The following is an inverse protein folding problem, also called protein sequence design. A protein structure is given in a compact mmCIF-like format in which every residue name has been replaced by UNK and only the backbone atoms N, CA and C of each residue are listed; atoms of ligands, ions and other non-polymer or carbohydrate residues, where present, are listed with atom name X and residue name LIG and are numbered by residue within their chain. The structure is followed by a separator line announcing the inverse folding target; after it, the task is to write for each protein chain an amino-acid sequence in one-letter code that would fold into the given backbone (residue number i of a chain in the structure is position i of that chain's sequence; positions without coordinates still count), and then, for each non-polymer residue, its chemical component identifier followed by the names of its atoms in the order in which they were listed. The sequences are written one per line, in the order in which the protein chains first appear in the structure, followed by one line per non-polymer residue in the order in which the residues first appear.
data_IF_405340988534
#
_entry.id   IF_405340988534
#
_cell.length_a   1.000
_cell.length_b   1.000
_cell.length_c   1.000
_cell.angle_alpha   90.00
_cell.angle_beta   90.00
_cell.angle_gamma   90.00
#
_symmetry.space_group_name_H-M   'P 1'
#
loop_
_entity.id
_entity.type
_entity.pdbx_description
1 polymer ?
#
# COMPACT_ATOMS: atom_id res chain seq x y z
N UNK A 1 19.41 56.65 -6.56
CA UNK A 1 18.68 55.36 -6.07
C UNK A 1 17.41 55.30 -6.69
N UNK A 2 17.38 55.70 -7.97
CA UNK A 2 16.23 55.78 -9.19
C UNK A 2 16.39 55.38 -10.01
N UNK A 3 17.13 54.08 -10.44
CA UNK A 3 17.45 53.26 -11.88
C UNK A 3 16.95 51.82 -11.43
N UNK A 4 17.71 51.56 -10.10
CA UNK A 4 17.75 49.76 -9.77
C UNK A 4 16.13 49.54 -9.78
N UNK A 5 15.21 50.65 -9.44
CA UNK A 5 13.77 49.79 -9.22
C UNK A 5 13.36 49.61 -10.66
N UNK A 6 13.66 49.58 -11.86
CA UNK A 6 13.08 49.86 -13.07
C UNK A 6 13.41 48.57 -13.76
N UNK A 7 14.33 47.80 -12.89
CA UNK A 7 14.89 46.27 -13.54
C UNK A 7 14.07 45.03 -12.89
N UNK A 8 13.72 45.15 -11.59
CA UNK A 8 13.15 44.45 -10.47
C UNK A 8 11.74 44.15 -10.91
N UNK A 9 11.52 45.08 -11.92
CA UNK A 9 9.78 45.34 -12.00
C UNK A 9 9.58 44.57 -13.20
N UNK A 10 10.78 44.58 -14.41
CA UNK A 10 10.35 43.76 -15.86
C UNK A 10 10.93 41.79 -15.40
N UNK A 11 11.38 41.53 -14.59
CA UNK A 11 11.72 40.36 -14.51
C UNK A 11 10.58 39.30 -13.92
N UNK A 12 9.81 40.42 -12.56
CA UNK A 12 9.04 39.69 -11.94
C UNK A 12 7.68 39.50 -12.92
N UNK A 13 7.94 40.21 -13.92
CA UNK A 13 6.59 40.21 -15.20
C UNK A 13 6.59 38.99 -16.41
N UNK A 14 7.93 38.48 -16.61
CA UNK A 14 8.05 37.11 -17.26
C UNK A 14 8.25 36.23 -16.59
N UNK A 15 8.37 36.47 -15.30
CA UNK A 15 8.19 35.19 -14.40
C UNK A 15 6.47 34.57 -14.32
N UNK A 16 5.59 36.00 -14.11
CA UNK A 16 4.33 35.62 -14.08
C UNK A 16 3.57 35.24 -15.21
N UNK A 17 4.19 35.53 -16.25
CA UNK A 17 3.60 35.09 -17.87
C UNK A 17 3.50 33.38 -18.29
N UNK A 18 5.36 33.26 -18.17
CA UNK A 18 5.50 31.68 -18.28
C UNK A 18 4.83 30.91 -17.56
N UNK A 19 4.29 30.68 -16.26
CA UNK A 19 3.77 30.40 -15.75
C UNK A 19 1.80 30.22 -15.95
N UNK A 20 1.54 30.53 -16.65
CA UNK A 20 0.17 30.49 -17.10
C UNK A 20 0.00 29.81 -18.12
N UNK A 21 1.53 29.18 -19.21
CA UNK A 21 1.59 28.19 -20.15
C UNK A 21 1.59 27.02 -19.65
N UNK A 22 1.43 26.63 -18.57
CA UNK A 22 1.37 25.00 -17.96
C UNK A 22 0.51 24.43 -17.79
N UNK A 23 -0.77 24.71 -17.75
CA UNK A 23 -2.33 24.30 -18.03
C UNK A 23 -2.52 24.30 -19.61
N UNK A 24 -3.57 23.24 -19.64
CA UNK A 24 -3.78 22.73 -20.90
C UNK A 24 -3.02 22.16 -22.01
N UNK A 25 -2.54 20.85 -21.56
CA UNK A 25 -2.10 19.33 -21.91
C UNK A 25 -4.12 19.04 -21.42
N UNK A 26 -4.93 19.16 -21.30
CA UNK A 26 -6.24 18.72 -21.36
C UNK A 26 -6.06 17.25 -22.70
N UNK A 27 -4.90 16.15 -22.24
CA UNK A 27 -5.51 15.11 -22.48
C UNK A 27 -6.99 14.84 -22.73
N UNK A 28 -7.43 14.18 -23.70
CA UNK A 28 -8.75 14.39 -23.81
C UNK A 28 -8.77 12.57 -22.96
N UNK A 29 -9.44 13.08 -21.24
CA UNK A 29 -9.73 11.97 -20.76
C UNK A 29 -10.44 11.00 -21.14
N UNK A 30 -9.67 9.81 -21.14
CA UNK A 30 -10.22 8.25 -21.60
C UNK A 30 -11.82 8.28 -21.31
N UNK A 31 -12.61 7.99 -21.47
CA UNK A 31 -13.85 8.29 -20.52
C UNK A 31 -13.85 7.02 -19.63
N UNK A 32 -13.34 5.56 -19.27
CA UNK A 32 -12.64 4.74 -18.21
C UNK A 32 -11.98 5.27 -17.14
N UNK A 33 -11.45 6.66 -17.34
CA UNK A 33 -10.54 7.48 -16.38
C UNK A 33 -11.72 8.42 -15.53
N UNK A 34 -12.55 9.17 -16.24
CA UNK A 34 -13.72 10.02 -16.01
C UNK A 34 -14.04 9.36 -14.73
N UNK A 35 -15.04 8.09 -14.90
CA UNK A 35 -16.04 7.39 -14.09
C UNK A 35 -14.82 7.08 -12.47
N UNK A 36 -13.66 6.61 -12.86
CA UNK A 36 -12.73 6.30 -11.65
C UNK A 36 -12.96 8.04 -10.73
N UNK A 37 -12.54 8.96 -11.28
CA UNK A 37 -12.39 10.32 -10.65
C UNK A 37 -13.70 10.51 -9.91
N UNK A 38 -14.71 10.26 -10.52
CA UNK A 38 -16.38 10.93 -10.05
C UNK A 38 -16.58 9.80 -8.65
N UNK A 39 -15.47 8.85 -8.84
CA UNK A 39 -15.82 8.31 -7.72
C UNK A 39 -14.63 8.06 -6.56
N UNK A 40 -13.72 8.92 -6.44
CA UNK A 40 -12.79 9.20 -5.81
C UNK A 40 -13.02 9.94 -4.42
N UNK A 41 -13.76 10.61 -4.22
CA UNK A 41 -14.58 11.00 -3.22
C UNK A 41 -15.45 10.15 -2.13
N UNK A 42 -15.98 9.04 -2.88
CA UNK A 42 -16.11 8.02 -2.00
C UNK A 42 -15.57 7.21 -1.90
N UNK A 43 -14.64 6.50 -2.50
CA UNK A 43 -13.54 5.94 -2.08
C UNK A 43 -12.74 6.08 -0.92
N UNK A 44 -12.48 7.39 -0.60
CA UNK A 44 -11.70 8.22 0.16
C UNK A 44 -12.54 8.10 1.67
N UNK A 45 -13.95 8.24 1.47
CA UNK A 45 -14.96 8.33 2.40
C UNK A 45 -14.74 7.03 3.11
N UNK A 46 -14.83 6.05 2.44
CA UNK A 46 -15.02 4.58 2.74
C UNK A 46 -13.93 4.41 3.40
N UNK A 47 -12.53 5.26 2.92
CA UNK A 47 -10.86 4.98 3.70
C UNK A 47 -11.06 5.71 5.16
N UNK A 48 -11.45 6.87 4.69
CA UNK A 48 -11.14 7.70 6.08
C UNK A 48 -12.24 6.89 7.15
N UNK A 49 -13.74 6.01 6.93
CA UNK A 49 -14.34 5.75 7.65
C UNK A 49 -13.61 4.22 8.83
N UNK A 50 -12.82 3.56 7.91
CA UNK A 50 -11.97 2.24 7.97
C UNK A 50 -10.83 2.65 8.98
N UNK A 51 -10.15 3.90 8.88
CA UNK A 51 -8.86 4.41 9.69
C UNK A 51 -10.09 5.02 10.89
N UNK A 52 -11.10 5.81 11.22
CA UNK A 52 -11.35 6.38 12.16
C UNK A 52 -11.66 4.54 12.80
N UNK A 53 -12.16 3.88 12.49
CA UNK A 53 -12.95 2.82 13.14
C UNK A 53 -11.74 2.15 13.97
N UNK A 54 -10.55 2.34 12.99
CA UNK A 54 -8.81 1.61 13.66
C UNK A 54 -8.76 2.49 14.71
N UNK A 55 -8.66 3.59 14.39
CA UNK A 55 -8.03 4.64 15.41
C UNK A 55 -8.94 4.26 16.67
N UNK A 56 -10.37 4.66 16.90
CA UNK A 56 -11.71 3.95 17.73
C UNK A 56 -11.02 2.82 18.50
N UNK A 57 -11.16 1.76 17.83
CA UNK A 57 -10.50 0.45 18.30
C UNK A 57 -9.35 0.77 19.16
N UNK A 58 -7.85 1.05 18.35
CA UNK A 58 -7.07 1.51 19.34
C UNK A 58 -6.82 2.91 20.52
N UNK A 59 -7.79 3.13 20.68
CA UNK A 59 -8.33 4.57 21.89
C UNK A 59 -8.90 3.79 22.74
N UNK A 60 -9.76 2.75 22.46
CA UNK A 60 -10.72 2.08 23.02
C UNK A 60 -9.44 0.67 23.95
N UNK A 61 -9.10 0.02 23.18
CA UNK A 61 -8.02 -0.87 23.92
C UNK A 61 -6.81 0.13 24.95
N UNK A 62 -6.59 1.62 24.58
CA UNK A 62 -5.77 1.81 25.56
C UNK A 62 -6.42 2.26 27.07
N UNK A 63 -7.51 2.97 26.57
CA UNK A 63 -8.40 3.11 27.81
C UNK A 63 -8.52 2.41 29.00
N UNK A 64 -9.01 1.33 27.81
CA UNK A 64 -9.32 -0.21 29.13
C UNK A 64 -8.22 -0.64 29.61
N UNK A 65 -7.47 -0.67 28.86
CA UNK A 65 -5.65 -0.84 29.71
C UNK A 65 -5.28 -0.60 30.60
N UNK A 66 -5.33 1.35 30.56
CA UNK A 66 -5.14 2.33 31.76
C UNK A 66 -5.48 2.08 32.98
N UNK A 67 -7.20 1.63 32.64
CA UNK A 67 -8.13 1.21 34.04
C UNK A 67 -7.74 -0.32 34.50
N UNK A 68 -7.78 -0.59 33.68
CA UNK A 68 -6.99 -2.13 33.91
C UNK A 68 -5.74 -2.06 34.79
N UNK A 69 -5.00 -1.09 34.85
CA UNK A 69 -3.61 -1.22 35.75
C UNK A 69 -4.19 -0.38 36.61
N UNK A 70 -4.70 1.07 36.77
CA UNK A 70 -5.22 1.21 38.16
C UNK A 70 -6.07 0.15 39.03
N UNK A 71 -7.25 -0.07 38.41
CA UNK A 71 -7.70 -1.59 39.37
C UNK A 71 -6.12 -2.29 39.73
N UNK A 72 -5.52 -2.55 38.94
CA UNK A 72 -4.42 -3.64 39.61
C UNK A 72 -3.47 -2.97 40.91
N UNK A 73 -3.35 -2.00 40.81
CA UNK A 73 -2.79 -1.17 41.66
C UNK A 73 -3.32 -0.60 43.12
N UNK A 74 -4.98 0.22 42.61
CA UNK A 74 -5.77 -0.18 43.97
C UNK A 74 -5.79 -1.33 44.67
N UNK A 75 -5.71 -2.59 43.77
CA UNK A 75 -5.79 -3.88 44.57
C UNK A 75 -4.69 -3.75 45.14
N UNK A 76 -3.41 -4.14 44.84
CA UNK A 76 -2.29 -3.49 45.58
C UNK A 76 -2.26 -3.20 47.08
N UNK A 77 -2.60 -2.23 46.67
CA UNK A 77 -2.59 -1.12 48.04
C UNK A 77 -4.16 -1.65 48.91
N UNK A 78 -4.87 -2.57 48.59
CA UNK A 78 -6.16 -3.13 49.19
C UNK A 78 -7.15 -2.18 49.51
N UNK A 79 -7.30 -1.05 48.59
CA UNK A 79 -8.26 0.19 48.73
C UNK A 79 -9.07 -0.47 47.39
N UNK A 80 -10.25 -1.53 48.25
CA UNK A 80 -11.38 -2.00 47.66
C UNK A 80 -12.34 -1.08 47.21
N UNK A 81 -12.24 0.14 48.31
CA UNK A 81 -13.54 0.62 47.39
C UNK A 81 -13.09 1.68 46.09
N UNK A 82 -11.92 1.70 46.11
CA UNK A 82 -11.52 2.29 44.69
C UNK A 82 -11.46 1.27 43.33
N UNK A 83 -10.98 0.01 43.51
CA UNK A 83 -11.27 -1.08 42.86
C UNK A 83 -12.46 -1.30 42.61
N UNK A 84 -13.80 -1.05 43.19
CA UNK A 84 -15.04 -1.36 42.77
C UNK A 84 -15.47 0.35 42.23
N UNK A 85 -15.02 1.20 42.00
CA UNK A 85 -14.98 2.22 41.41
C UNK A 85 -15.17 2.26 40.10
N UNK A 86 -13.31 1.86 40.07
CA UNK A 86 -12.79 1.51 38.91
C UNK A 86 -13.21 0.24 37.75
N UNK A 87 -13.91 -0.40 38.77
CA UNK A 87 -14.48 -1.72 38.04
C UNK A 87 -15.77 -1.56 37.21
N UNK A 88 -16.43 -0.44 38.37
CA UNK A 88 -17.74 -0.12 37.77
C UNK A 88 -17.52 1.09 36.29
N UNK A 89 -16.76 1.85 36.52
CA UNK A 89 -16.57 2.66 35.50
C UNK A 89 -15.82 2.20 33.82
N UNK A 90 -15.03 0.53 34.57
CA UNK A 90 -14.40 -0.06 33.11
C UNK A 90 -15.64 -0.64 32.30
N UNK A 91 -16.41 -0.97 33.32
CA UNK A 91 -17.70 -1.62 32.49
C UNK A 91 -18.42 -0.90 31.60
N UNK A 92 -18.69 0.00 32.21
CA UNK A 92 -19.72 1.11 31.38
C UNK A 92 -18.81 1.80 30.19
N UNK A 93 -17.39 1.73 30.23
CA UNK A 93 -16.92 2.50 28.90
C UNK A 93 -16.59 1.27 27.77
N UNK A 94 -16.27 -0.13 28.28
CA UNK A 94 -16.49 -0.79 27.75
C UNK A 94 -17.84 -1.38 27.18
N UNK A 95 -18.43 -1.13 27.73
CA UNK A 95 -19.74 -1.20 26.87
C UNK A 95 -20.10 -0.60 26.02
N UNK A 96 -19.82 0.87 26.02
CA UNK A 96 -19.63 1.56 25.38
C UNK A 96 -19.03 1.46 23.79
N UNK A 97 -17.67 1.17 24.13
CA UNK A 97 -16.72 0.88 22.98
C UNK A 97 -17.23 -0.72 22.39
N UNK A 98 -18.17 -1.50 22.97
CA UNK A 98 -18.89 -2.73 22.20
C UNK A 98 -19.65 -2.32 21.06
N UNK A 99 -20.88 -1.16 22.21
CA UNK A 99 -21.69 -0.25 21.12
C UNK A 99 -21.33 0.09 20.03
N UNK A 100 -20.47 0.75 19.68
CA UNK A 100 -19.77 1.62 18.66
C UNK A 100 -18.58 0.90 17.92
N UNK A 101 -18.45 -0.49 18.09
CA UNK A 101 -17.90 -1.23 17.64
C UNK A 101 -18.81 -2.26 16.94
N UNK A 102 -20.18 -2.60 17.20
CA UNK A 102 -21.14 -2.74 16.88
C UNK A 102 -21.94 -1.88 15.84
N UNK A 103 -21.82 -0.82 16.01
CA UNK A 103 -22.23 0.53 14.90
C UNK A 103 -21.28 -0.03 13.72
N UNK A 104 -20.09 0.19 14.16
CA UNK A 104 -19.21 0.35 12.74
C UNK A 104 -19.11 -1.45 11.92
N UNK A 105 -19.08 -2.31 12.59
CA UNK A 105 -19.24 -3.25 12.16
C UNK A 105 -20.77 -3.49 11.08
N UNK A 106 -21.45 -2.88 11.39
CA UNK A 106 -22.89 -3.29 10.46
C UNK A 106 -22.66 -1.72 9.74
N UNK A 107 -22.45 -0.98 9.80
CA UNK A 107 -21.82 0.35 8.63
C UNK A 107 -20.83 0.30 8.04
N UNK A 108 -19.86 -0.49 8.07
CA UNK A 108 -18.91 -0.32 7.26
C UNK A 108 -18.89 -1.20 5.64
N UNK A 109 -19.90 -2.28 6.04
CA UNK A 109 -19.61 -3.45 5.27
C UNK A 109 -20.75 -2.64 3.70
N UNK A 110 -21.96 -2.16 4.33
CA UNK A 110 -23.07 -1.31 3.93
C UNK A 110 -22.41 -0.48 3.09
N UNK A 111 -21.46 0.69 3.29
CA UNK A 111 -20.41 1.78 2.35
C UNK A 111 -20.32 1.30 1.68
N UNK A 112 -19.17 0.11 2.09
CA UNK A 112 -18.13 -0.49 1.07
C UNK A 112 -19.60 -1.08 -0.25
N UNK A 113 -20.23 -2.46 -0.20
CA UNK A 113 -21.45 -2.71 -0.82
C UNK A 113 -22.22 -1.63 -1.57
N UNK A 114 -22.14 -0.64 -1.33
CA UNK A 114 -22.92 0.87 -2.19
C UNK A 114 -21.52 1.23 -2.85
N UNK A 115 -20.86 1.62 -2.72
CA UNK A 115 -19.24 1.84 -3.01
C UNK A 115 -19.23 1.07 -4.51
N UNK A 116 -19.21 -0.54 -4.02
CA UNK A 116 -19.07 -1.76 -5.23
C UNK A 116 -20.45 -1.31 -6.12
N UNK A 117 -21.45 -1.41 -5.94
CA UNK A 117 -22.70 -1.16 -6.72
C UNK A 117 -22.30 0.49 -7.60
N UNK A 118 -21.62 1.50 -6.99
CA UNK A 118 -21.49 2.46 -7.87
C UNK A 118 -20.32 2.66 -8.69
N UNK A 119 -19.35 1.76 -8.42
CA UNK A 119 -18.41 1.27 -9.00
C UNK A 119 -18.56 0.96 -10.39
N UNK A 120 -19.32 -0.52 -10.26
CA UNK A 120 -20.07 -1.25 -11.45
C UNK A 120 -20.52 -0.24 -11.76
N UNK A 121 -21.90 0.06 -11.59
CA UNK A 121 -22.66 1.59 -12.54
C UNK A 121 -22.47 1.94 -13.26
N UNK A 122 -20.91 3.05 -12.87
CA UNK A 122 -20.53 4.35 -13.16
C UNK A 122 -19.01 3.38 -14.81
N UNK A 123 -18.51 2.17 -13.80
CA UNK A 123 -18.04 1.27 -15.47
C UNK A 123 -18.80 0.94 -16.59
N UNK A 124 -20.47 0.23 -15.97
CA UNK A 124 -21.31 0.00 -17.49
C UNK A 124 -21.45 1.20 -17.88
N UNK A 125 -21.96 1.93 -17.42
CA UNK A 125 -22.10 3.70 -18.18
C UNK A 125 -20.94 4.05 -18.78
N UNK A 126 -19.67 3.96 -18.50
CA UNK A 126 -18.30 4.24 -19.35
C UNK A 126 -18.47 3.28 -20.92
N UNK A 127 -18.57 1.96 -20.68
CA UNK A 127 -18.54 1.14 -21.66
C UNK A 127 -19.72 1.28 -22.77
N UNK A 128 -21.12 1.34 -22.40
CA UNK A 128 -22.79 1.61 -22.91
C UNK A 128 -22.64 3.30 -23.71
N UNK A 129 -21.91 3.07 -24.49
CA UNK A 129 -21.85 4.67 -25.35
C UNK A 129 -23.20 5.09 -25.78
N UNK A 130 -24.01 4.65 -26.06
CA UNK A 130 -25.10 4.65 -26.32
C UNK A 130 -26.03 5.29 -25.59
N UNK A 131 -25.79 5.02 -24.26
CA UNK A 131 -26.72 4.98 -23.14
C UNK A 131 -28.87 4.36 -23.61
N UNK A 132 -28.73 3.19 -23.79
CA UNK A 132 -29.54 2.10 -24.31
C UNK A 132 -29.93 1.22 -23.05
N UNK A 133 -28.50 1.22 -22.26
CA UNK A 133 -28.40 0.21 -20.79
C UNK A 133 -28.22 -0.93 -21.31
N UNK A 134 -28.11 -0.99 -22.25
CA UNK A 134 -27.65 -2.66 -22.10
C UNK A 134 -26.18 -2.57 -23.06
N UNK A 135 -25.19 -3.38 -22.83
CA UNK A 135 -23.85 -3.38 -23.20
C UNK A 135 -24.00 -4.04 -24.68
N UNK A 136 -23.83 -3.67 -25.73
CA UNK A 136 -23.83 -4.81 -26.91
C UNK A 136 -22.45 -5.25 -27.59
N UNK A 137 -22.61 -6.02 -28.52
CA UNK A 137 -21.22 -6.69 -29.22
C UNK A 137 -20.48 -5.45 -29.53
N UNK A 138 -20.93 -4.94 -29.82
CA UNK A 138 -19.81 -3.81 -30.45
C UNK A 138 -19.68 -3.27 -29.81
N UNK A 139 -19.83 -2.59 -28.40
CA UNK A 139 -19.28 -1.64 -27.33
C UNK A 139 -18.74 -2.45 -26.67
N UNK A 140 -18.81 -3.95 -26.53
CA UNK A 140 -17.91 -4.85 -25.48
C UNK A 140 -16.70 -5.05 -26.55
N UNK A 141 -16.82 -4.73 -27.76
CA UNK A 141 -15.36 -4.68 -28.65
C UNK A 141 -14.33 -4.09 -28.73
N UNK A 142 -15.37 -2.87 -28.57
CA UNK A 142 -14.70 -1.70 -28.31
C UNK A 142 -13.35 -1.66 -27.01
N UNK A 143 -14.28 -1.89 -26.06
CA UNK A 143 -14.15 -2.05 -24.21
C UNK A 143 -12.56 -2.74 -24.78
N UNK A 144 -12.60 -3.72 -25.04
CA UNK A 144 -11.91 -5.68 -24.90
C UNK A 144 -10.85 -4.67 -25.88
N UNK A 145 -10.57 -3.95 -26.94
CA UNK A 145 -9.61 -2.82 -27.88
C UNK A 145 -8.73 -2.23 -27.55
N UNK A 146 -9.75 -1.09 -26.81
CA UNK A 146 -9.14 -0.29 -25.56
C UNK A 146 -8.30 -1.14 -24.73
N UNK A 147 -8.68 -2.20 -23.97
CA UNK A 147 -8.11 -2.51 -22.70
C UNK A 147 -6.66 -3.13 -23.19
N UNK A 148 -7.27 -3.98 -24.37
CA UNK A 148 -6.01 -4.49 -25.16
C UNK A 148 -4.49 -3.65 -25.10
N UNK A 149 -5.02 -2.48 -25.85
CA UNK A 149 -4.18 -1.27 -26.56
C UNK A 149 -3.28 -0.32 -24.80
N UNK A 150 -4.21 -0.70 -23.84
CA UNK A 150 -3.62 -0.48 -23.03
C UNK A 150 -2.61 -1.55 -22.00
N UNK A 151 -2.93 -2.24 -22.23
CA UNK A 151 -2.77 -3.66 -21.48
C UNK A 151 -0.80 -3.91 -22.25
N UNK A 152 -0.62 -3.90 -23.63
CA UNK A 152 0.67 -3.62 -24.84
C UNK A 152 1.14 -2.04 -24.17
N UNK A 153 0.10 -1.06 -23.84
CA UNK A 153 0.60 0.19 -23.22
C UNK A 153 1.76 0.41 -22.33
N UNK A 154 1.21 -0.50 -21.46
CA UNK A 154 1.96 -1.09 -19.86
C UNK A 154 2.65 -1.81 -19.64
N UNK A 155 3.00 -2.20 -20.86
CA UNK A 155 4.37 -2.91 -21.24
C UNK A 155 3.90 -5.13 -21.35
N UNK A 156 2.82 -4.99 -21.66
CA UNK A 156 2.02 -6.37 -22.30
C UNK A 156 3.10 -6.73 -23.42
N UNK A 157 3.66 -8.11 -22.94
CA UNK A 157 4.60 -8.10 -23.60
C UNK A 157 4.91 -9.95 -23.80
N UNK A 158 3.60 -10.38 -23.42
CA UNK A 158 3.35 -11.80 -23.21
C UNK A 158 2.41 -11.95 -24.60
N UNK A 159 2.37 -11.43 -25.14
CA UNK A 159 1.97 -11.72 -26.98
C UNK A 159 3.26 -11.17 -27.96
N UNK A 160 3.91 -11.97 -27.97
CA UNK A 160 5.32 -11.47 -28.88
C UNK A 160 5.00 -11.24 -30.92
N UNK A 161 4.14 -12.30 -30.86
CA UNK A 161 3.66 -12.72 -31.89
C UNK A 161 2.69 -11.69 -32.98
N UNK A 162 2.06 -10.82 -31.93
CA UNK A 162 1.03 -9.58 -32.03
C UNK A 162 -0.13 -10.67 -32.88
N UNK A 163 -0.47 -12.04 -33.08
CA UNK A 163 -1.55 -12.92 -33.17
C UNK A 163 -2.75 -12.21 -32.47
N UNK A 164 -2.63 -11.75 -30.72
CA UNK A 164 -3.74 -11.53 -30.15
C UNK A 164 -4.31 -12.71 -29.51
N UNK A 165 -3.56 -13.67 -29.32
CA UNK A 165 -3.42 -14.81 -28.21
C UNK A 165 -2.31 -15.09 -27.96
N UNK A 166 -2.33 -15.03 -26.44
CA UNK A 166 -1.15 -15.38 -25.27
C UNK A 166 -0.87 -16.91 -25.28
N UNK A 167 -0.08 -17.53 -25.88
CA UNK A 167 0.13 -19.07 -26.37
C UNK A 167 1.12 -19.71 -25.34
N UNK A 168 1.36 -21.21 -25.15
CA UNK A 168 2.13 -21.80 -24.07
C UNK A 168 3.78 -21.50 -24.47
N UNK A 169 3.91 -21.03 -25.77
CA UNK A 169 5.63 -20.74 -25.59
C UNK A 169 5.84 -19.23 -25.30
N UNK A 170 5.00 -18.19 -25.37
CA UNK A 170 4.82 -17.14 -25.14
C UNK A 170 5.31 -16.33 -23.84
N UNK A 171 3.96 -17.71 -22.92
CA UNK A 171 4.26 -18.19 -21.03
C UNK A 171 5.29 -18.34 -20.62
N UNK A 172 6.02 -19.14 -21.48
CA UNK A 172 6.87 -19.70 -20.90
C UNK A 172 8.33 -19.07 -21.01
N UNK A 173 8.20 -18.40 -22.74
CA UNK A 173 8.81 -16.87 -22.41
C UNK A 173 9.38 -16.11 -22.09
N UNK A 174 7.99 -15.05 -21.54
CA UNK A 174 7.69 -14.58 -20.42
C UNK A 174 8.54 -15.11 -18.93
N UNK A 175 7.98 -16.19 -18.54
CA UNK A 175 8.59 -16.92 -17.36
C UNK A 175 9.78 -17.12 -17.16
N UNK A 176 10.70 -17.30 -18.33
CA UNK A 176 12.25 -17.54 -18.44
C UNK A 176 12.87 -16.47 -18.04
N UNK A 177 12.09 -15.29 -18.79
CA UNK A 177 12.45 -13.94 -18.63
C UNK A 177 12.38 -13.33 -17.02
N UNK A 178 11.07 -13.49 -16.30
CA UNK A 178 11.08 -12.95 -15.01
C UNK A 178 12.20 -14.06 -14.02
N UNK A 179 12.45 -15.19 -14.69
CA UNK A 179 13.35 -16.29 -13.49
C UNK A 179 14.75 -15.59 -13.74
N UNK A 180 15.21 -14.99 -14.75
CA UNK A 180 16.42 -14.36 -14.73
C UNK A 180 16.53 -13.34 -14.29
N UNK A 181 15.13 -12.75 -14.34
CA UNK A 181 15.44 -11.06 -13.31
C UNK A 181 15.78 -11.46 -11.75
N UNK A 182 14.92 -12.60 -11.45
CA UNK A 182 14.92 -12.27 -10.14
C UNK A 182 16.16 -13.42 -9.55
N UNK A 183 17.07 -14.08 -10.63
CA UNK A 183 18.49 -14.24 -10.43
C UNK A 183 19.32 -13.23 -10.38
N UNK A 184 18.75 -12.11 -11.21
CA UNK A 184 19.50 -11.04 -10.80
C UNK A 184 19.47 -9.95 -9.66
N UNK A 185 18.25 -10.15 -9.33
CA UNK A 185 18.02 -9.79 -7.98
C UNK A 185 18.30 -10.47 -6.95
N UNK A 186 18.15 -11.34 -6.98
CA UNK A 186 18.97 -12.28 -5.91
C UNK A 186 20.67 -11.90 -5.54
N UNK A 187 20.99 -12.15 -6.90
CA UNK A 187 22.81 -11.31 -7.21
C UNK A 187 22.69 -10.28 -6.37
N UNK A 188 21.94 -9.17 -6.42
CA UNK A 188 22.32 -8.05 -6.04
C UNK A 188 22.22 -7.75 -4.81
N UNK A 189 21.10 -8.14 -4.29
CA UNK A 189 20.81 -8.69 -2.50
C UNK A 189 21.93 -9.19 -1.74
N UNK A 190 23.22 -10.41 -2.35
CA UNK A 190 23.37 -11.40 -1.90
C UNK A 190 24.98 -10.07 -2.22
N UNK A 191 25.15 -9.23 -2.95
CA UNK A 191 26.29 -7.93 -3.56
C UNK A 191 25.70 -7.32 -1.75
N UNK A 192 24.61 -6.59 -1.81
CA UNK A 192 24.60 -5.71 -1.01
C UNK A 192 24.61 -5.80 0.29
N UNK A 193 24.33 -7.38 0.86
CA UNK A 193 24.50 -8.10 2.22
C UNK A 193 26.14 -8.21 2.48
N UNK A 194 27.19 -8.59 1.29
CA UNK A 194 28.28 -8.24 1.28
C UNK A 194 28.61 -6.83 1.67
N UNK A 195 28.10 -5.93 1.73
CA UNK A 195 28.63 -4.72 1.69
C UNK A 195 28.21 -4.07 3.03
N UNK A 196 27.39 -4.56 3.95
CA UNK A 196 26.85 -3.84 5.07
C UNK A 196 27.39 -5.07 5.98
N UNK A 197 28.01 -5.99 5.55
CA UNK A 197 28.77 -6.77 6.43
C UNK A 197 30.14 -6.14 7.11
N UNK A 198 29.78 -5.74 8.50
CA UNK A 198 30.81 -4.72 9.15
C UNK A 198 32.44 -5.27 8.74
N UNK A 199 33.20 -4.18 7.90
CA UNK A 199 34.68 -4.51 7.59
C UNK A 199 35.33 -4.74 9.06
N UNK A 200 35.26 -6.22 9.74
CA UNK A 200 36.16 -6.07 10.83
C UNK A 200 37.75 -5.63 10.22
N UNK A 201 38.20 -4.76 11.56
CA UNK A 201 39.25 -4.03 11.21
C UNK A 201 40.37 -5.68 10.60
N UNK A 202 41.33 -5.39 9.86
CA UNK A 202 41.90 -6.33 10.02
C UNK A 202 43.09 -6.51 11.13
N UNK A 203 43.15 -7.38 12.36
CA UNK A 203 43.42 -7.26 13.13
C UNK A 203 45.26 -8.21 12.88
N UNK A 204 46.32 -7.27 12.58
CA UNK A 204 47.73 -7.31 12.69
C UNK A 204 48.04 -7.65 14.62
N UNK A 205 47.71 -8.93 14.46
CA UNK A 205 48.20 -9.43 15.80
C UNK A 205 48.75 -10.62 15.97
N UNK A 206 50.14 -11.07 15.12
CA UNK A 206 50.46 -12.41 14.88
C UNK A 206 50.96 -12.80 16.48
N UNK A 207 50.22 -13.95 17.17
CA UNK A 207 51.76 -14.59 17.85
C UNK A 207 51.01 -15.75 17.46
N UNK A 208 52.01 -16.84 16.88
CA UNK A 208 52.06 -18.16 16.98
C UNK A 208 51.98 -18.74 18.83
N UNK A 209 51.42 -20.03 18.42
CA UNK A 209 51.05 -20.44 19.86
C UNK A 209 50.83 -22.11 19.09
N UNK A 210 51.99 -23.22 19.68
CA UNK A 210 52.14 -24.20 19.23
C UNK A 210 50.80 -25.28 19.32
N UNK A 211 50.63 -25.91 18.00
CA UNK A 211 49.54 -27.45 18.71
C UNK A 211 50.67 -28.02 18.98
N UNK A 212 50.79 -28.63 20.36
CA UNK A 212 50.98 -30.07 20.83
C UNK A 212 50.39 -30.95 20.35
N UNK A 213 50.72 -31.97 19.83
CA UNK A 213 50.01 -33.34 19.07
C UNK A 213 49.91 -34.12 20.75
N UNK A 214 48.38 -34.64 20.74
CA UNK A 214 47.88 -35.19 21.51
C UNK A 214 47.59 -36.91 20.78
N UNK A 215 48.59 -38.19 20.80
CA UNK A 215 48.21 -39.10 19.99
C UNK A 215 47.15 -40.20 20.92
N UNK A 216 46.37 -41.00 20.53
CA UNK A 216 45.79 -41.44 21.23
C UNK A 216 44.10 -41.57 20.44
N UNK A 217 43.66 -42.66 19.93
CA UNK A 217 43.80 -44.03 20.35
C UNK A 217 42.35 -44.41 19.56
N UNK A 218 42.59 -45.67 18.56
CA UNK A 218 42.69 -46.63 18.50
C UNK A 218 41.49 -47.57 18.86
N UNK A 219 40.44 -48.12 18.05
CA UNK A 219 39.08 -48.98 18.44
C UNK A 219 37.94 -48.56 17.57
N UNK A 220 37.63 -49.21 16.87
CA UNK A 220 37.63 -50.88 16.28
C UNK A 220 36.15 -51.66 15.97
N UNK A 221 36.41 -51.58 14.75
CA UNK A 221 34.82 -52.32 14.19
C UNK A 221 34.96 -53.73 15.19
N UNK A 222 33.64 -54.24 15.11
CA UNK A 222 32.29 -55.17 14.57
C UNK A 222 31.65 -55.37 14.43
#
# INVERSE_FOLDING_TARGET
MRRISLILSNVIICFFLCSIYKTYAQEEGSSDTQWKQGLQPDRQEVTDEREEIKQNAQAAGTEEAGSRRQIRDAAETGDMEKTAQITEQLRSIHEEHIRKMQEDKEGLPVALQELKKDEKNARLSSIDTNNDGVIDDQEKQRWIELERQRWLERGGQLDANKDGIIDQAEIEQARHSHERAEDIRDRQEDRSDLREAPLGSPGVGGKAQGYKETKGGAGGRK
#
